data_IF_364022466396
#
_entry.id   IF_364022466396
#
_cell.length_a   1.000
_cell.length_b   1.000
_cell.length_c   1.000
_cell.angle_alpha   90.00
_cell.angle_beta   90.00
_cell.angle_gamma   90.00
#
_symmetry.space_group_name_H-M   'P 1'
#
loop_
_entity.id
_entity.type
_entity.pdbx_description
1 polymer ?
#
# COMPACT_ATOMS: atom_id res chain seq x y z
N UNK A 1 3.19 6.05 10.16
CA UNK A 1 4.25 5.31 10.65
C UNK A 1 5.26 6.69 11.63
N UNK A 2 5.18 6.53 12.95
CA UNK A 2 5.68 7.67 13.59
C UNK A 2 7.03 7.54 13.59
N UNK A 3 7.97 8.83 14.43
CA UNK A 3 9.27 8.64 13.86
C UNK A 3 9.87 7.30 14.50
N UNK A 4 9.53 7.29 16.00
CA UNK A 4 10.03 6.45 16.59
C UNK A 4 10.26 4.76 15.42
N UNK A 5 9.33 4.33 14.80
CA UNK A 5 9.29 3.56 13.89
C UNK A 5 10.48 3.66 12.82
N UNK A 6 10.48 4.72 12.50
CA UNK A 6 11.49 5.06 11.19
C UNK A 6 12.80 4.51 12.26
N UNK A 7 13.19 5.25 13.40
CA UNK A 7 14.22 4.98 13.64
C UNK A 7 14.53 3.86 14.13
N UNK A 8 13.62 3.24 14.55
CA UNK A 8 13.71 1.66 14.85
C UNK A 8 14.14 0.92 13.38
N UNK A 9 13.68 1.30 12.32
CA UNK A 9 14.08 0.50 11.06
C UNK A 9 15.46 1.31 10.57
N UNK A 10 16.49 2.43 11.42
CA UNK A 10 17.15 2.74 11.20
C UNK A 10 17.40 3.69 9.83
N UNK A 11 16.46 3.85 9.49
CA UNK A 11 15.90 4.81 7.83
C UNK A 11 17.33 5.58 7.77
N UNK A 12 17.97 6.14 6.42
CA UNK A 12 18.13 7.18 6.39
C UNK A 12 17.56 8.30 6.09
N UNK A 13 18.05 9.58 6.80
CA UNK A 13 17.59 10.88 6.10
C UNK A 13 17.05 11.14 4.92
N UNK A 14 17.93 10.77 3.76
CA UNK A 14 17.50 10.75 2.58
C UNK A 14 15.69 9.75 2.15
N UNK A 15 16.11 8.24 3.18
CA UNK A 15 14.70 7.41 2.79
C UNK A 15 13.49 7.87 3.60
N UNK A 16 13.92 8.99 5.03
CA UNK A 16 12.30 9.68 5.55
C UNK A 16 12.19 10.58 4.45
N UNK A 17 12.75 11.66 4.13
CA UNK A 17 12.52 12.74 3.10
C UNK A 17 11.45 11.50 1.62
N UNK A 18 11.84 10.96 1.80
CA UNK A 18 11.25 9.85 0.27
C UNK A 18 10.32 9.57 0.94
N UNK A 19 9.63 9.20 2.22
CA UNK A 19 8.51 8.81 2.71
C UNK A 19 7.72 10.23 3.13
N UNK A 20 8.35 10.78 3.48
CA UNK A 20 7.65 12.23 3.66
C UNK A 20 7.06 13.24 2.24
N UNK A 21 8.21 12.68 0.66
CA UNK A 21 7.72 13.56 -0.20
C UNK A 21 6.18 12.55 -0.79
N UNK A 22 6.99 10.78 -0.82
CA UNK A 22 5.77 10.48 -1.28
C UNK A 22 4.49 10.26 -1.16
N UNK A 23 4.34 10.32 1.01
CA UNK A 23 3.09 10.32 1.01
C UNK A 23 2.49 11.91 0.58
N UNK A 24 2.87 13.08 0.80
CA UNK A 24 2.65 14.60 0.35
C UNK A 24 1.63 14.72 -1.20
N UNK A 25 3.01 13.43 -1.69
CA UNK A 25 2.44 13.33 -3.63
C UNK A 25 1.17 12.58 -3.79
N UNK A 26 1.10 11.92 -2.66
CA UNK A 26 0.08 10.31 -2.81
C UNK A 26 -1.35 11.30 -2.88
N UNK A 27 -0.88 11.62 -1.71
CA UNK A 27 -2.13 12.82 -0.97
C UNK A 27 -2.83 13.54 -1.80
N UNK A 28 -2.13 14.35 -3.01
CA UNK A 28 -2.48 15.44 -4.09
C UNK A 28 -2.46 14.64 -5.34
N UNK A 29 -2.56 13.72 -5.55
CA UNK A 29 -2.95 12.63 -6.83
C UNK A 29 -1.62 13.02 -7.98
N UNK A 30 -0.26 13.16 -7.75
CA UNK A 30 0.93 13.41 -7.54
C UNK A 30 1.79 12.71 -7.83
N UNK A 31 1.89 11.17 -7.73
CA UNK A 31 2.71 9.96 -8.17
C UNK A 31 3.50 9.96 -9.12
N UNK A 32 2.69 10.61 -10.00
CA UNK A 32 3.93 10.74 -11.65
C UNK A 32 4.61 11.19 -11.58
N UNK A 33 5.21 12.25 -10.42
CA UNK A 33 6.55 13.09 -10.24
C UNK A 33 7.37 12.11 -9.43
N UNK A 34 6.81 10.82 -8.55
CA UNK A 34 7.60 10.62 -7.19
C UNK A 34 8.97 10.39 -7.85
N UNK A 35 9.01 9.48 -8.61
CA UNK A 35 10.54 8.93 -8.60
C UNK A 35 11.58 9.95 -9.46
N UNK A 36 10.70 11.29 -9.98
CA UNK A 36 11.97 12.25 -10.37
C UNK A 36 12.52 13.04 -9.10
N UNK A 37 11.34 13.14 -8.49
CA UNK A 37 11.44 14.61 -7.14
C UNK A 37 12.32 13.42 -6.43
N UNK A 38 12.00 12.35 -5.97
CA UNK A 38 13.30 11.47 -4.81
C UNK A 38 14.71 11.40 -5.63
N UNK A 39 14.58 10.92 -7.07
CA UNK A 39 16.00 11.11 -7.61
C UNK A 39 16.92 12.42 -7.36
N UNK A 40 15.87 13.30 -7.22
CA UNK A 40 17.19 15.07 -7.08
C UNK A 40 17.43 14.55 -5.77
N UNK A 41 17.00 13.79 -4.61
CA UNK A 41 17.48 13.97 -3.10
C UNK A 41 17.40 15.24 -2.64
N UNK A 42 16.04 15.93 -3.30
CA UNK A 42 15.78 17.14 -1.91
C UNK A 42 14.53 16.90 -1.18
N UNK A 43 14.45 17.48 -0.21
CA UNK A 43 13.65 16.80 0.62
C UNK A 43 12.21 17.93 0.09
N UNK A 44 11.24 17.90 0.99
CA UNK A 44 9.81 17.83 0.18
C UNK A 44 10.15 19.78 0.75
N UNK A 45 10.52 20.45 1.65
CA UNK A 45 10.56 21.60 1.95
C UNK A 45 11.61 21.91 0.92
N UNK A 46 12.51 21.64 0.38
CA UNK A 46 13.13 22.27 -0.78
C UNK A 46 12.65 22.37 -1.89
N UNK A 47 11.80 21.05 -2.34
CA UNK A 47 10.96 21.40 -3.53
C UNK A 47 9.44 22.03 -3.04
N UNK A 48 9.03 22.45 -2.08
CA UNK A 48 8.08 24.03 -1.73
C UNK A 48 8.64 24.84 -2.12
N UNK A 49 9.94 25.26 -1.90
CA UNK A 49 10.60 26.79 -1.38
C UNK A 49 11.01 26.64 -2.86
N UNK A 50 11.25 25.97 -3.89
CA UNK A 50 11.61 25.82 -5.14
C UNK A 50 10.13 26.54 -6.43
N UNK A 51 10.92 27.53 -7.22
CA UNK A 51 10.27 28.08 -7.90
C UNK A 51 9.50 27.30 -9.03
N UNK A 52 7.74 27.79 -9.13
CA UNK A 52 6.98 27.14 -9.98
C UNK A 52 7.50 26.95 -11.47
N UNK A 53 8.86 27.81 -11.90
CA UNK A 53 9.45 27.17 -13.66
C UNK A 53 10.52 26.18 -13.08
N UNK A 54 11.52 25.91 -12.03
CA UNK A 54 12.03 24.98 -11.24
C UNK A 54 11.02 23.46 -11.27
N UNK A 55 9.95 23.31 -10.96
CA UNK A 55 9.07 22.58 -10.70
C UNK A 55 8.28 22.21 -12.24
N UNK A 56 8.78 23.23 -13.27
CA UNK A 56 7.59 22.57 -14.66
C UNK A 56 8.85 21.89 -15.78
N UNK A 57 9.95 23.10 -15.48
CA UNK A 57 11.40 22.80 -16.19
C UNK A 57 12.32 21.62 -15.89
N UNK A 58 12.54 21.28 -14.69
CA UNK A 58 13.26 19.90 -14.17
C UNK A 58 12.27 18.74 -14.26
N UNK A 59 11.46 18.95 -13.29
CA UNK A 59 10.40 17.81 -12.78
C UNK A 59 9.23 17.48 -14.34
N UNK A 60 9.24 18.21 -15.03
CA UNK A 60 7.95 17.91 -16.62
C UNK A 60 6.51 18.43 -15.59
N UNK A 61 6.70 19.18 -14.72
CA UNK A 61 5.03 19.25 -14.16
C UNK A 61 4.21 20.26 -14.35
N UNK A 62 2.63 19.86 -14.64
CA UNK A 62 1.94 20.41 -15.67
C UNK A 62 1.76 21.89 -14.91
N UNK A 63 1.39 22.89 -15.14
CA UNK A 63 0.75 24.35 -14.40
C UNK A 63 -0.47 23.44 -13.05
N UNK A 64 -1.32 22.93 -13.90
CA UNK A 64 -2.29 22.58 -12.33
C UNK A 64 -1.73 21.47 -11.34
N UNK A 65 -0.81 20.89 -11.91
CA UNK A 65 -0.12 20.20 -11.11
C UNK A 65 0.89 20.79 -9.96
N UNK A 66 1.62 22.17 -10.83
CA UNK A 66 2.64 22.98 -9.63
C UNK A 66 1.53 23.40 -8.67
N UNK A 67 0.23 23.88 -8.93
CA UNK A 67 -0.87 24.65 -8.29
C UNK A 67 -1.08 23.59 -6.76
N UNK A 68 -1.47 22.32 -7.60
CA UNK A 68 -1.76 20.87 -6.20
C UNK A 68 -0.36 21.27 -5.67
N UNK A 69 0.65 20.99 -5.96
CA UNK A 69 1.98 20.45 -5.35
C UNK A 69 2.15 21.90 -4.37
N UNK A 70 2.04 22.94 -4.22
CA UNK A 70 2.64 23.78 -3.61
C UNK A 70 1.40 24.57 -2.53
N UNK A 71 0.17 24.17 -3.02
CA UNK A 71 -1.29 24.41 -2.24
C UNK A 71 -0.84 23.44 -0.95
N UNK A 72 -0.36 24.16 0.13
CA UNK A 72 -0.44 24.20 2.04
C UNK A 72 -2.10 24.17 2.07
N UNK A 73 -3.13 23.96 1.71
CA UNK A 73 -4.37 23.64 2.13
C UNK A 73 -5.23 22.47 1.84
N UNK A 74 -4.56 21.73 0.50
CA UNK A 74 -5.18 20.74 0.62
C UNK A 74 -4.72 19.77 1.38
N UNK A 75 -5.14 19.52 2.49
CA UNK A 75 -4.87 18.37 3.47
C UNK A 75 -5.78 16.56 3.36
N UNK A 76 -5.66 15.79 2.34
CA UNK A 76 -5.96 14.69 2.84
C UNK A 76 -5.84 14.25 3.90
N UNK A 77 -6.72 13.95 4.37
CA UNK A 77 -7.00 13.46 5.90
C UNK A 77 -6.06 12.10 5.94
N UNK A 78 -5.22 11.71 6.14
CA UNK A 78 -4.51 10.90 6.74
C UNK A 78 -3.97 11.18 7.98
N UNK A 79 -4.26 10.89 9.17
CA UNK A 79 -3.49 11.46 10.52
C UNK A 79 -2.11 11.43 10.51
N UNK A 80 -1.21 12.07 10.08
CA UNK A 80 0.09 11.90 10.98
C UNK A 80 -0.06 11.85 12.29
N UNK A 81 0.89 11.15 13.39
CA UNK A 81 0.97 12.12 14.81
C UNK A 81 1.37 12.94 14.47
N UNK A 82 0.56 13.73 16.09
CA UNK A 82 0.74 15.17 16.11
C UNK A 82 2.39 15.31 17.09
N UNK A 83 3.05 15.90 15.95
CA UNK A 83 3.98 16.66 16.10
C UNK A 83 4.95 17.54 15.01
N UNK A 84 4.22 18.36 14.12
CA UNK A 84 4.94 19.23 13.63
C UNK A 84 3.99 20.19 13.37
N UNK A 85 3.05 20.88 14.44
CA UNK A 85 2.88 22.33 14.49
C UNK A 85 3.76 23.32 14.39
N UNK A 86 4.05 24.01 12.93
CA UNK A 86 5.12 24.86 13.08
C UNK A 86 4.41 26.57 13.48
N UNK A 87 4.96 27.03 14.78
CA UNK A 87 4.33 28.58 15.10
C UNK A 87 3.04 29.16 13.63
N UNK A 88 2.33 29.45 14.74
CA UNK A 88 1.44 30.62 13.57
C UNK A 88 1.79 32.37 13.75
N UNK A 89 2.37 32.09 12.35
CA UNK A 89 2.61 33.73 12.29
C UNK A 89 1.60 34.70 12.02
N UNK A 90 1.98 35.62 13.35
CA UNK A 90 0.83 36.64 13.18
C UNK A 90 0.51 37.64 12.25
N UNK A 91 -0.87 37.70 12.27
CA UNK A 91 -1.28 38.76 11.04
C UNK A 91 -1.16 39.76 11.85
N UNK A 92 -0.40 40.48 11.18
CA UNK A 92 -0.40 42.36 11.45
C UNK A 92 -1.62 42.77 11.07
N UNK A 93 -2.26 44.08 11.61
CA UNK A 93 -3.75 44.34 11.79
C UNK A 93 -3.43 45.25 10.47
N UNK A 94 -4.35 45.45 9.44
CA UNK A 94 -4.74 46.53 8.21
C UNK A 94 -6.07 46.54 8.45
N UNK A 95 -6.88 47.99 8.83
CA UNK A 95 -8.19 48.29 8.99
C UNK A 95 -9.24 48.26 7.95
N UNK A 96 -10.24 48.63 7.64
CA UNK A 96 -11.20 49.42 6.49
C UNK A 96 -11.66 48.27 6.13
N UNK A 97 -13.28 48.15 5.94
CA UNK A 97 -14.13 49.19 6.46
C UNK A 97 -15.42 47.90 6.44
N UNK A 98 -16.14 48.74 7.30
CA UNK A 98 -17.97 48.72 7.53
C UNK A 98 -18.90 48.00 6.22
N UNK A 99 -20.04 46.85 6.26
CA UNK A 99 -21.26 47.18 5.97
C UNK A 99 -22.23 46.21 7.03
N UNK A 100 -22.74 46.89 7.80
CA UNK A 100 -24.08 46.43 8.63
C UNK A 100 -25.17 45.63 7.36
N UNK A 101 -26.25 44.86 7.74
CA UNK A 101 -26.82 44.35 8.96
C UNK A 101 -27.40 42.98 8.43
N UNK A 102 -28.00 42.38 8.83
CA UNK A 102 -29.44 41.85 9.45
C UNK A 102 -29.12 40.15 10.63
N UNK A 103 -30.05 40.99 11.21
CA UNK A 103 -29.95 39.86 12.66
C UNK A 103 -31.44 38.81 12.39
N UNK A 104 -31.14 37.82 12.97
CA UNK A 104 -31.91 37.23 13.57
C UNK A 104 -31.53 36.15 14.44
N UNK A 105 -31.33 36.06 15.80
CA UNK A 105 -31.36 35.08 16.85
C UNK A 105 -32.58 34.41 17.27
N UNK A 106 -32.73 32.50 17.41
CA UNK A 106 -33.32 32.05 18.00
C UNK A 106 -32.60 31.04 19.06
N UNK A 107 -32.15 30.79 20.37
CA UNK A 107 -31.82 30.77 21.57
C UNK A 107 -32.52 28.92 21.47
N UNK A 108 -31.51 28.42 22.61
CA UNK A 108 -31.52 27.06 22.40
C UNK A 108 -32.97 26.22 22.99
N UNK A 109 -33.21 25.13 22.83
CA UNK A 109 -33.58 23.91 23.49
C UNK A 109 -32.68 23.03 24.27
N UNK A 110 -32.22 23.12 25.78
CA UNK A 110 -31.36 22.06 26.22
C UNK A 110 -32.26 20.61 26.49
N UNK A 111 -31.69 19.45 26.40
CA UNK A 111 -31.91 17.93 26.83
C UNK A 111 -30.34 17.50 27.48
N UNK A 112 -29.75 17.59 28.00
CA UNK A 112 -29.58 16.48 29.24
C UNK A 112 -29.46 15.09 29.22
N UNK A 113 -28.01 14.69 29.71
CA UNK A 113 -27.27 13.68 29.59
C UNK A 113 -27.88 12.47 30.28
N UNK A 114 -27.54 10.93 29.57
CA UNK A 114 -27.66 10.08 30.42
C UNK A 114 -26.24 9.13 30.42
N UNK A 115 -25.97 9.13 31.56
CA UNK A 115 -24.05 8.25 31.46
C UNK A 115 -25.25 7.08 31.31
N UNK A 116 -24.27 6.03 31.04
CA UNK A 116 -24.48 4.53 31.65
C UNK A 116 -22.90 4.00 31.48
N UNK A 117 -22.29 2.98 32.08
CA UNK A 117 -20.92 2.59 32.68
C UNK A 117 -20.21 1.96 31.89
N UNK A 118 -18.81 2.59 31.35
CA UNK A 118 -18.15 1.84 30.53
C UNK A 118 -17.92 0.74 31.59
N UNK A 119 -18.22 -0.62 31.52
CA UNK A 119 -17.42 -1.76 31.27
C UNK A 119 -16.18 -2.16 30.71
N UNK A 120 -14.74 -2.02 31.54
CA UNK A 120 -13.49 -2.30 31.01
C UNK A 120 -13.46 -4.08 30.89
N UNK A 121 -13.27 -4.31 30.04
CA UNK A 121 -12.38 -5.94 29.92
C UNK A 121 -11.24 -5.91 29.26
N UNK A 122 -10.37 -5.42 30.51
CA UNK A 122 -8.85 -5.98 29.99
C UNK A 122 -9.03 -7.34 30.13
N UNK A 123 -8.26 -7.92 29.17
CA UNK A 123 -7.96 -9.50 29.11
C UNK A 123 -8.29 -10.19 27.42
N UNK A 124 -7.11 -9.45 27.05
CA UNK A 124 -6.35 -10.31 26.16
C UNK A 124 -5.03 -9.90 25.72
N UNK A 125 -4.52 -9.79 26.31
CA UNK A 125 -2.86 -8.99 26.64
C UNK A 125 -2.31 -10.55 27.00
N UNK A 126 -2.02 -11.47 26.12
CA UNK A 126 -1.29 -12.70 26.53
C UNK A 126 -0.49 -12.93 25.05
N UNK A 127 0.76 -12.67 25.19
CA UNK A 127 1.95 -12.98 24.58
C UNK A 127 1.71 -13.71 23.13
N UNK A 128 1.90 -12.52 22.27
CA UNK A 128 2.52 -12.00 21.04
C UNK A 128 4.00 -12.55 20.36
N UNK A 129 4.68 -12.12 21.82
CA UNK A 129 6.22 -12.63 22.19
C UNK A 129 6.62 -14.35 22.14
N UNK A 130 5.52 -14.79 22.32
CA UNK A 130 5.96 -16.51 22.30
C UNK A 130 5.86 -16.96 20.81
N UNK A 131 5.10 -16.53 20.18
CA UNK A 131 5.06 -16.92 18.79
C UNK A 131 6.03 -16.58 17.77
N UNK A 132 6.95 -15.61 17.97
CA UNK A 132 7.75 -15.19 17.31
C UNK A 132 9.16 -15.03 17.55
N UNK A 133 9.01 -16.05 18.65
CA UNK A 133 10.60 -16.38 19.41
C UNK A 133 11.52 -18.06 18.99
N UNK A 134 10.27 -18.58 18.08
CA UNK A 134 11.23 -19.55 17.88
C UNK A 134 11.62 -20.47 16.86
N UNK A 135 11.91 -19.16 15.62
CA UNK A 135 12.71 -19.12 14.69
C UNK A 135 13.60 -18.74 14.31
N UNK A 136 14.58 -19.12 15.00
CA UNK A 136 16.42 -19.33 14.77
C UNK A 136 16.42 -20.05 13.20
N UNK A 137 16.91 -18.98 12.24
CA UNK A 137 16.95 -19.59 10.52
C UNK A 137 18.37 -19.67 10.49
N UNK A 138 18.88 -21.20 10.06
CA UNK A 138 19.99 -21.39 10.20
C UNK A 138 20.56 -21.22 8.79
N UNK A 139 21.71 -21.00 8.33
CA UNK A 139 22.48 -21.56 6.89
C UNK A 139 21.76 -22.40 5.91
N UNK A 140 20.89 -22.73 4.98
CA UNK A 140 20.10 -23.44 3.98
C UNK A 140 18.84 -23.70 4.62
N UNK A 141 18.60 -21.70 4.95
CA UNK A 141 17.27 -22.27 5.28
C UNK A 141 16.12 -21.53 4.21
N UNK A 142 15.11 -22.92 3.68
CA UNK A 142 14.15 -22.77 2.82
C UNK A 142 12.68 -22.38 3.84
N UNK A 143 12.40 -20.90 3.12
CA UNK A 143 11.32 -19.93 3.80
C UNK A 143 9.94 -21.11 3.80
N UNK A 144 9.30 -21.69 4.93
CA UNK A 144 8.31 -21.98 4.78
C UNK A 144 6.96 -21.12 4.77
N UNK A 145 7.36 -19.38 5.33
CA UNK A 145 6.34 -18.72 5.47
C UNK A 145 5.60 -18.53 6.02
N UNK A 146 5.21 -17.53 6.45
CA UNK A 146 3.56 -16.99 7.59
C UNK A 146 2.24 -17.18 6.61
N UNK A 147 1.22 -17.82 7.03
CA UNK A 147 -0.02 -17.23 6.61
C UNK A 147 -0.74 -16.48 7.73
N UNK A 148 -0.43 -14.87 7.22
CA UNK A 148 -1.77 -14.26 8.08
C UNK A 148 -3.28 -14.13 7.69
N UNK A 149 -4.27 -14.42 8.43
CA UNK A 149 -5.27 -14.15 7.98
C UNK A 149 -5.80 -13.78 9.71
N UNK A 150 -6.77 -13.26 9.40
CA UNK A 150 -7.26 -12.67 10.36
C UNK A 150 -8.79 -13.41 10.88
N UNK A 151 -9.10 -14.29 11.95
CA UNK A 151 -10.11 -15.51 11.99
C UNK A 151 -11.49 -14.72 11.30
N UNK A 152 -12.14 -15.72 10.97
CA UNK A 152 -13.44 -15.43 10.16
C UNK A 152 -14.49 -16.43 10.93
N UNK A 153 -15.56 -15.64 11.81
CA UNK A 153 -16.44 -16.08 12.75
C UNK A 153 -17.56 -16.98 11.53
N UNK A 154 -18.19 -17.91 11.80
CA UNK A 154 -19.49 -18.32 11.24
C UNK A 154 -20.21 -17.07 11.40
N UNK A 155 -21.24 -17.48 9.57
CA UNK A 155 -22.08 -16.23 9.55
C UNK A 155 -23.18 -17.08 9.21
N UNK A 156 -24.53 -15.88 9.59
CA UNK A 156 -26.21 -16.26 9.32
C UNK A 156 -26.12 -17.68 10.61
N UNK A 157 -25.59 -17.87 11.88
CA UNK A 157 -25.84 -18.91 12.82
C UNK A 157 -25.45 -20.12 12.33
N UNK A 158 -24.48 -20.24 11.84
CA UNK A 158 -23.64 -21.37 10.96
C UNK A 158 -23.86 -21.82 9.75
N UNK A 159 -25.08 -20.90 9.41
CA UNK A 159 -25.47 -21.70 7.81
C UNK A 159 -24.63 -21.58 6.72
N UNK A 160 -23.91 -20.50 7.15
CA UNK A 160 -22.22 -20.26 5.74
C UNK A 160 -21.05 -20.41 6.78
N UNK A 161 -20.58 -21.79 6.29
CA UNK A 161 -18.97 -21.57 7.12
C UNK A 161 -18.12 -21.05 6.06
N UNK A 162 -17.06 -20.87 6.58
CA UNK A 162 -15.48 -20.08 6.12
C UNK A 162 -14.97 -20.60 5.57
N UNK A 163 -14.61 -20.05 4.58
CA UNK A 163 -13.48 -20.74 3.52
C UNK A 163 -12.54 -21.57 4.14
N UNK A 164 -12.41 -22.37 3.92
CA UNK A 164 -11.32 -23.83 4.25
C UNK A 164 -9.93 -22.69 4.61
N UNK A 165 -9.77 -23.16 5.77
CA UNK A 165 -8.23 -22.64 6.32
C UNK A 165 -7.01 -23.02 5.42
N UNK A 166 -6.12 -22.48 5.02
CA UNK A 166 -4.93 -22.86 4.49
C UNK A 166 -4.03 -22.78 5.81
N UNK A 167 -3.50 -23.59 6.34
CA UNK A 167 -2.39 -23.03 7.41
C UNK A 167 -1.25 -23.09 6.90
N UNK A 168 -0.96 -23.60 6.02
CA UNK A 168 0.65 -23.54 5.46
C UNK A 168 0.98 -22.51 4.16
N UNK A 169 1.94 -21.66 4.00
CA UNK A 169 1.71 -21.02 2.70
C UNK A 169 2.11 -21.73 1.34
N UNK A 170 1.45 -21.30 0.31
CA UNK A 170 1.42 -22.08 -0.99
C UNK A 170 2.80 -22.58 -1.37
N UNK A 171 2.86 -23.53 -1.85
CA UNK A 171 4.22 -24.00 -2.44
C UNK A 171 4.88 -23.43 -3.25
N UNK A 172 5.94 -22.81 -3.19
CA UNK A 172 6.91 -22.36 -4.21
C UNK A 172 6.64 -22.47 -5.59
N UNK A 173 6.46 -24.16 -6.02
CA UNK A 173 6.08 -24.67 -7.43
C UNK A 173 4.64 -24.26 -7.69
N UNK A 174 3.81 -23.89 -7.29
CA UNK A 174 2.58 -23.24 -7.59
C UNK A 174 2.76 -22.03 -8.20
N UNK A 175 3.64 -21.01 -8.04
CA UNK A 175 3.82 -19.71 -8.17
C UNK A 175 4.97 -19.66 -9.23
N UNK A 176 6.32 -20.53 -9.24
CA UNK A 176 6.79 -20.02 -10.19
C UNK A 176 7.33 -20.33 -11.29
N UNK A 177 5.87 -20.80 -11.73
CA UNK A 177 5.85 -21.08 -13.09
C UNK A 177 4.85 -20.23 -13.62
N UNK A 178 3.99 -19.84 -12.99
CA UNK A 178 2.45 -18.81 -13.11
C UNK A 178 3.18 -18.18 -14.81
N UNK A 179 2.39 -18.10 -15.87
CA UNK A 179 2.32 -17.18 -16.96
C UNK A 179 2.15 -15.87 -16.74
N UNK A 180 2.58 -14.74 -16.65
CA UNK A 180 2.27 -13.63 -16.40
C UNK A 180 2.67 -12.51 -17.45
N UNK A 181 1.64 -11.45 -17.53
CA UNK A 181 1.86 -10.49 -18.74
C UNK A 181 2.09 -9.00 -18.05
N UNK A 182 3.84 -8.38 -17.93
CA UNK A 182 3.50 -7.00 -17.95
C UNK A 182 3.10 -6.37 -18.88
N UNK A 183 2.25 -5.75 -17.97
CA UNK A 183 0.99 -4.40 -18.56
C UNK A 183 1.57 -3.20 -17.78
N UNK A 184 2.89 -2.73 -17.33
CA UNK A 184 3.29 -1.51 -16.40
C UNK A 184 2.99 -0.78 -17.60
N UNK A 185 2.13 0.46 -17.24
CA UNK A 185 1.71 1.42 -18.08
C UNK A 185 3.56 2.58 -18.04
N UNK A 186 3.87 2.82 -19.17
CA UNK A 186 5.16 3.99 -19.63
C UNK A 186 4.33 5.17 -19.51
N UNK A 187 5.02 6.34 -18.64
CA UNK A 187 5.11 7.50 -19.18
C UNK A 187 6.50 8.23 -20.21
N UNK A 188 6.43 8.23 -21.45
CA UNK A 188 7.04 8.51 -22.63
C UNK A 188 7.11 10.06 -22.77
N UNK A 189 8.08 10.64 -22.58
CA UNK A 189 8.22 12.07 -22.66
C UNK A 189 8.23 12.88 -23.68
N UNK A 190 6.64 13.47 -23.63
CA UNK A 190 6.21 14.29 -24.98
C UNK A 190 5.17 13.52 -25.77
N UNK A 191 4.52 12.51 -24.87
CA UNK A 191 3.56 12.19 -25.21
C UNK A 191 1.99 12.16 -24.31
N UNK A 192 1.21 12.72 -25.04
CA UNK A 192 -0.19 12.34 -23.51
C UNK A 192 -1.33 11.33 -23.31
N UNK A 193 -0.60 9.83 -23.86
CA UNK A 193 -1.26 8.77 -23.83
C UNK A 193 -0.54 7.99 -23.19
N UNK A 194 -0.53 7.40 -21.81
CA UNK A 194 -0.30 6.03 -21.35
C UNK A 194 -0.26 4.98 -22.46
N UNK A 195 1.03 4.65 -23.25
CA UNK A 195 1.20 3.31 -23.90
C UNK A 195 1.05 1.86 -23.41
N UNK A 196 0.40 1.56 -22.83
CA UNK A 196 0.49 0.09 -22.85
C UNK A 196 1.36 -0.83 -23.50
N UNK A 197 2.74 -1.10 -23.74
CA UNK A 197 3.59 -1.88 -24.17
C UNK A 197 3.00 -3.28 -23.63
N UNK A 198 2.24 -3.66 -24.29
CA UNK A 198 2.13 -5.12 -23.69
C UNK A 198 2.95 -6.20 -24.11
N UNK A 199 4.51 -6.67 -23.04
CA UNK A 199 5.45 -7.33 -23.02
C UNK A 199 4.73 -9.11 -23.51
N UNK A 200 5.82 -9.55 -23.79
CA UNK A 200 5.29 -11.10 -24.20
C UNK A 200 4.96 -11.77 -22.60
N UNK A 201 4.41 -12.64 -22.76
CA UNK A 201 4.37 -13.36 -21.65
C UNK A 201 5.69 -13.81 -20.82
N UNK A 202 5.97 -13.76 -19.54
CA UNK A 202 7.23 -14.29 -19.03
C UNK A 202 6.45 -15.00 -17.61
N UNK A 203 7.87 -15.47 -17.10
CA UNK A 203 7.42 -16.52 -16.00
C UNK A 203 7.55 -15.70 -14.84
N UNK A 204 6.43 -16.17 -14.18
CA UNK A 204 6.39 -15.73 -12.68
C UNK A 204 7.64 -15.34 -11.88
N UNK A 205 8.27 -16.35 -11.67
CA UNK A 205 9.71 -16.45 -10.81
C UNK A 205 10.53 -15.39 -11.85
N UNK A 206 10.61 -14.64 -12.76
CA UNK A 206 11.81 -13.45 -13.46
C UNK A 206 11.01 -12.35 -12.87
N UNK A 207 10.15 -12.04 -12.43
CA UNK A 207 9.54 -11.10 -11.44
C UNK A 207 11.01 -10.43 -9.93
N UNK A 208 10.56 -11.98 -9.25
CA UNK A 208 11.93 -12.12 -8.45
C UNK A 208 13.41 -12.65 -8.27
N UNK A 209 13.38 -12.86 -9.56
CA UNK A 209 14.99 -13.92 -10.29
C UNK A 209 15.72 -12.98 -9.44
N UNK A 210 16.53 -11.70 -9.18
CA UNK A 210 17.55 -10.97 -8.43
C UNK A 210 16.89 -10.66 -7.15
N UNK A 211 15.42 -9.61 -6.75
CA UNK A 211 15.28 -9.13 -5.90
C UNK A 211 14.35 -9.67 -5.44
N UNK A 212 13.62 -9.65 -4.26
CA UNK A 212 12.68 -10.53 -3.32
C UNK A 212 11.48 -9.00 -3.87
N UNK A 213 10.26 -9.92 -3.71
CA UNK A 213 9.60 -8.92 -4.20
C UNK A 213 7.95 -9.14 -3.04
N UNK A 214 7.55 -8.17 -3.21
CA UNK A 214 5.61 -8.23 -3.01
C UNK A 214 5.31 -8.74 -3.93
N UNK A 215 3.89 -8.90 -3.93
CA UNK A 215 2.88 -9.53 -5.48
C UNK A 215 1.82 -8.66 -3.99
N UNK A 216 1.39 -7.84 -4.74
CA UNK A 216 -0.10 -7.67 -4.20
C UNK A 216 -1.33 -7.79 -5.13
N UNK A 217 -2.04 -9.07 -4.64
CA UNK A 217 -2.91 -9.71 -5.78
C UNK A 217 -4.51 -8.49 -5.65
N UNK A 218 -4.67 -7.73 -6.53
CA UNK A 218 -5.46 -6.83 -6.56
C UNK A 218 -6.58 -7.64 -7.21
N UNK A 219 -7.35 -7.31 -6.28
CA UNK A 219 -9.52 -8.16 -6.63
C UNK A 219 -9.64 -7.32 -7.84
N UNK A 220 -9.83 -6.09 -7.83
CA UNK A 220 -10.06 -5.14 -8.39
C UNK A 220 -9.45 -3.80 -8.65
N UNK A 221 -9.08 -3.48 -9.41
CA UNK A 221 -8.72 -1.42 -9.17
C UNK A 221 -8.89 -0.61 -9.01
N UNK A 222 -11.03 -0.68 -9.63
CA UNK A 222 -11.74 0.34 -8.94
C UNK A 222 -12.22 0.39 -8.14
N UNK A 223 -12.15 -0.75 -7.05
CA UNK A 223 -12.98 -0.78 -5.93
C UNK A 223 -12.14 0.43 -4.51
N UNK A 224 -12.83 0.68 -4.10
CA UNK A 224 -12.09 1.50 -2.44
C UNK A 224 -11.49 1.03 -2.00
N UNK A 225 -11.84 -0.84 -1.76
CA UNK A 225 -10.58 -0.92 -0.69
C UNK A 225 -9.61 -1.28 -1.25
N UNK A 226 -9.47 -1.93 -2.48
CA UNK A 226 -8.77 -2.37 -3.41
C UNK A 226 -7.39 -0.68 -3.30
N UNK A 227 -7.86 0.33 -3.81
CA UNK A 227 -7.42 1.42 -3.74
C UNK A 227 -6.75 2.05 -2.53
N UNK A 228 -7.32 1.64 -1.79
CA UNK A 228 -6.98 1.99 -0.27
C UNK A 228 -5.63 1.08 0.34
N UNK A 229 -5.45 -0.16 -0.19
CA UNK A 229 -4.94 -1.27 0.23
C UNK A 229 -3.62 -0.60 -0.51
N UNK A 230 -3.68 -0.88 -1.70
CA UNK A 230 -2.26 -0.60 -3.13
C UNK A 230 -1.98 0.87 -2.32
N UNK A 231 -2.55 2.29 -1.88
CA UNK A 231 -2.47 3.57 -1.51
C UNK A 231 -1.23 3.44 -0.32
N UNK A 232 -1.96 2.26 0.61
CA UNK A 232 -1.43 2.40 1.95
C UNK A 232 0.20 1.60 1.71
N UNK A 233 0.55 0.84 1.55
CA UNK A 233 1.59 -0.03 0.55
C UNK A 233 2.17 0.65 -0.01
N UNK A 234 1.77 1.40 -1.36
CA UNK A 234 2.38 2.20 -1.87
C UNK A 234 3.28 3.32 -1.32
N UNK A 235 2.48 4.45 -0.87
CA UNK A 235 2.71 5.57 0.12
C UNK A 235 4.40 4.97 0.41
N UNK A 236 4.34 3.99 1.21
CA UNK A 236 5.66 3.57 1.58
C UNK A 236 6.34 2.52 0.71
N UNK A 237 6.82 2.61 -0.12
CA UNK A 237 7.86 2.36 -1.24
C UNK A 237 9.04 3.15 -0.92
N UNK A 238 9.62 3.70 -0.01
CA UNK A 238 10.82 4.47 0.29
C UNK A 238 11.39 3.24 1.66
N UNK A 239 10.89 2.57 1.92
CA UNK A 239 11.26 1.42 3.13
C UNK A 239 11.44 0.40 1.99
N UNK A 240 10.39 -0.07 1.29
CA UNK A 240 10.81 -1.47 0.84
C UNK A 240 11.83 -1.67 -0.04
N UNK A 241 12.22 -0.20 -0.73
CA UNK A 241 13.64 0.16 -1.70
C UNK A 241 14.40 0.32 -0.59
N UNK A 242 14.67 0.94 0.22
CA UNK A 242 15.88 0.56 1.54
C UNK A 242 15.77 -0.73 1.72
N UNK A 243 15.18 -1.78 2.14
CA UNK A 243 14.93 -3.06 2.02
C UNK A 243 15.13 -3.80 1.01
N UNK A 244 15.76 -3.37 -0.29
CA UNK A 244 16.15 -4.06 -1.63
C UNK A 244 15.20 -4.87 -2.29
N UNK A 245 13.34 -4.32 -1.58
CA UNK A 245 12.39 -4.96 -1.85
C UNK A 245 11.79 -4.52 -2.80
N UNK A 246 10.90 -4.99 -4.23
CA UNK A 246 10.39 -4.48 -5.44
C UNK A 246 8.95 -4.71 -5.05
N UNK A 247 7.70 -3.59 -5.57
CA UNK A 247 6.48 -3.44 -5.38
C UNK A 247 5.74 -4.03 -6.39
N UNK A 248 4.96 -5.36 -6.57
CA UNK A 248 4.69 -5.85 -7.67
C UNK A 248 2.93 -5.83 -7.63
N UNK A 249 2.01 -4.78 -8.35
CA UNK A 249 0.56 -5.61 -8.49
C UNK A 249 0.17 -6.74 -9.27
N UNK A 250 -0.44 -7.58 -8.97
CA UNK A 250 -0.64 -8.37 -9.38
C UNK A 250 -2.52 -8.42 -10.22
N UNK A 251 -3.36 -8.18 -11.85
CA UNK A 251 -4.12 -8.34 -11.61
C UNK A 251 -4.59 -9.02 -12.76
N UNK A 252 -6.21 -9.79 -12.51
CA UNK A 252 -6.25 -10.89 -13.22
C UNK A 252 -7.16 -10.48 -14.16
N UNK A 253 -7.95 -8.80 -14.29
CA UNK A 253 -8.29 -8.39 -15.23
C UNK A 253 -7.99 -7.36 -15.61
N UNK A 254 -7.81 -7.23 -16.98
CA UNK A 254 -7.49 -5.88 -18.13
C UNK A 254 -8.64 -5.24 -18.11
N UNK A 255 -9.00 -3.97 -17.83
CA UNK A 255 -9.81 -3.23 -18.17
C UNK A 255 -8.98 -1.77 -18.22
N UNK A 256 -8.79 -1.32 -19.43
CA UNK A 256 -8.06 0.04 -20.04
C UNK A 256 -7.88 1.08 -19.22
N UNK A 257 -9.29 1.48 -19.07
CA UNK A 257 -9.94 2.85 -18.01
C UNK A 257 -9.48 2.33 -16.37
N UNK A 258 -9.65 1.06 -16.16
CA UNK A 258 -9.14 0.60 -14.67
C UNK A 258 -7.70 1.15 -14.11
N UNK A 259 -7.28 0.17 -15.04
CA UNK A 259 -5.67 0.76 -14.78
C UNK A 259 -4.84 1.73 -15.11
N UNK A 260 -5.30 2.43 -16.11
CA UNK A 260 -4.91 3.79 -15.94
C UNK A 260 -5.59 5.16 -14.70
N UNK A 261 -7.12 4.43 -14.12
CA UNK A 261 -7.10 5.28 -13.47
C UNK A 261 -5.99 5.00 -11.69
N UNK A 262 -6.28 3.56 -12.09
CA UNK A 262 -5.09 3.01 -10.80
C UNK A 262 -3.77 3.67 -10.68
N UNK A 263 -3.00 3.58 -12.24
CA UNK A 263 -1.34 3.57 -12.23
C UNK A 263 -1.21 4.98 -13.01
N UNK A 264 -0.77 6.05 -12.22
CA UNK A 264 0.27 6.09 -11.21
C UNK A 264 -0.37 6.01 -9.65
N UNK A 265 -1.77 6.71 -10.15
CA UNK A 265 -2.32 7.44 -8.84
C UNK A 265 -2.24 6.57 -7.34
N UNK A 266 -2.33 4.85 -7.34
CA UNK A 266 -2.59 4.39 -6.05
C UNK A 266 -1.23 3.32 -6.09
N UNK A 267 -1.01 3.34 -7.51
CA UNK A 267 0.01 1.85 -7.42
C UNK A 267 1.25 2.90 -8.66
N UNK A 268 2.02 3.01 -8.17
CA UNK A 268 3.67 3.40 -9.53
C UNK A 268 4.21 2.63 -10.09
N UNK A 269 4.45 0.85 -9.29
CA UNK A 269 5.54 -0.16 -9.57
C UNK A 269 4.91 -0.44 -10.59
N UNK A 270 5.69 -1.67 -10.60
CA UNK A 270 5.24 -2.86 -11.70
C UNK A 270 4.05 -3.34 -11.47
N UNK A 271 3.11 -3.36 -12.21
CA UNK A 271 1.71 -4.01 -12.66
C UNK A 271 2.09 -5.37 -14.28
N UNK A 272 1.63 -6.49 -13.34
CA UNK A 272 1.20 -7.54 -14.39
C UNK A 272 -0.32 -8.46 -14.42
N UNK A 273 0.00 -8.59 -15.32
CA UNK A 273 -1.51 -9.69 -15.43
C UNK A 273 -1.41 -10.82 -15.81
N UNK A 274 -2.41 -11.59 -14.75
CA UNK A 274 -2.45 -13.02 -14.12
C UNK A 274 -3.85 -13.20 -15.02
N UNK A 275 -3.52 -13.55 -16.13
CA UNK A 275 -5.00 -13.89 -16.93
C UNK A 275 -5.48 -15.14 -16.43
N UNK A 276 -5.01 -16.54 -15.73
CA UNK A 276 -5.42 -17.61 -15.68
C UNK A 276 -5.78 -17.66 -14.29
N UNK A 277 -5.62 -16.61 -13.16
CA UNK A 277 -6.17 -16.28 -11.94
C UNK A 277 -5.30 -17.32 -10.82
N UNK A 278 -3.88 -17.52 -11.54
CA UNK A 278 -2.66 -18.63 -10.84
C UNK A 278 -2.72 -18.09 -9.70
N UNK A 279 -2.21 -17.10 -9.79
CA UNK A 279 -1.66 -16.35 -8.28
C UNK A 279 -3.04 -16.34 -6.90
N UNK A 280 -4.25 -16.14 -7.59
CA UNK A 280 -5.54 -16.32 -6.94
C UNK A 280 -6.02 -17.13 -6.48
N UNK A 281 -5.58 -18.69 -7.41
CA UNK A 281 -5.73 -19.85 -6.56
C UNK A 281 -5.08 -20.27 -6.09
N UNK A 282 -3.49 -20.08 -5.92
CA UNK A 282 -2.22 -20.15 -5.56
C UNK A 282 -2.39 -19.84 -3.87
N UNK A 283 -3.28 -18.75 -3.57
CA UNK A 283 -3.60 -18.24 -2.17
C UNK A 283 -5.33 -18.80 -2.01
N UNK A 284 -5.96 -19.88 -2.14
CA UNK A 284 -6.72 -20.42 -2.04
C UNK A 284 -6.51 -22.07 -2.06
N UNK A 285 -4.86 -22.24 -2.24
CA UNK A 285 -4.48 -23.47 -2.02
C UNK A 285 -4.61 -24.25 -3.05
N UNK A 286 -4.81 -23.98 -4.71
CA UNK A 286 -5.22 -24.40 -5.51
C UNK A 286 -7.16 -24.03 -6.11
N UNK A 287 -7.67 -23.11 -4.98
CA UNK A 287 -8.66 -22.85 -5.38
C UNK A 287 -9.14 -21.34 -5.45
N UNK A 288 -9.96 -20.88 -6.42
CA UNK A 288 -10.28 -19.52 -6.31
C UNK A 288 -11.34 -19.36 -5.27
N UNK A 289 -10.71 -18.12 -4.25
CA UNK A 289 -11.43 -17.85 -3.12
C UNK A 289 -12.87 -16.54 -3.68
N UNK A 290 -13.85 -16.99 -3.40
CA UNK A 290 -14.56 -15.84 -3.98
C UNK A 290 -15.91 -16.26 -2.95
N UNK A 291 -16.70 -14.90 -2.88
CA UNK A 291 -17.61 -14.59 -1.91
C UNK A 291 -18.73 -13.98 -2.55
N UNK A 292 -19.75 -14.42 -2.66
CA UNK A 292 -21.11 -13.78 -3.29
C UNK A 292 -21.13 -12.27 -2.73
N UNK A 293 -21.59 -11.31 -3.82
CA UNK A 293 -21.94 -10.18 -3.02
C UNK A 293 -23.07 -10.04 -1.63
N UNK A 294 -24.14 -10.70 -1.94
CA UNK A 294 -24.78 -10.36 -0.57
C UNK A 294 -24.47 -11.28 0.88
N UNK A 295 -23.65 -12.53 0.48
CA UNK A 295 -23.19 -13.32 1.98
C UNK A 295 -21.87 -12.67 1.93
N UNK A 296 -21.36 -12.09 1.63
CA UNK A 296 -19.63 -11.75 1.35
C UNK A 296 -19.41 -10.24 1.62
N UNK A 297 -20.72 -9.43 1.36
CA UNK A 297 -20.52 -7.98 1.58
C UNK A 297 -21.60 -7.25 2.66
N UNK A 298 -23.15 -7.41 2.27
CA UNK A 298 -24.17 -7.26 2.46
C UNK A 298 -24.76 -7.80 4.50
N UNK A 299 -23.98 -9.08 4.40
CA UNK A 299 -24.97 -9.63 5.41
C UNK A 299 -22.82 -9.67 6.24
N UNK A 300 -21.59 -9.50 5.71
CA UNK A 300 -20.86 -9.47 6.53
C UNK A 300 -20.18 -8.11 7.01
N UNK A 301 -20.41 -8.53 8.67
CA UNK A 301 -20.34 -6.67 9.42
C UNK A 301 -19.10 -6.18 9.41
N UNK A 302 -17.56 -7.32 9.12
CA UNK A 302 -16.62 -7.19 9.24
C UNK A 302 -15.98 -6.31 7.74
N UNK A 303 -16.62 -6.61 6.26
CA UNK A 303 -16.60 -6.63 5.45
C UNK A 303 -17.01 -5.14 5.19
N UNK A 304 -18.51 -4.61 5.82
CA UNK A 304 -19.18 -3.42 5.73
C UNK A 304 -18.30 -2.56 6.74
N UNK A 305 -17.42 -2.98 7.70
CA UNK A 305 -15.98 -2.16 8.05
C UNK A 305 -15.29 -1.98 7.83
N UNK A 306 -14.67 -3.06 7.07
CA UNK A 306 -13.23 -2.62 6.13
C UNK A 306 -14.02 -1.34 4.81
N UNK A 307 -15.21 -1.25 4.32
CA UNK A 307 -15.45 -0.79 3.63
C UNK A 307 -15.51 0.67 3.82
N UNK A 308 -16.10 1.34 5.30
CA UNK A 308 -16.23 2.26 6.09
C UNK A 308 -14.88 2.73 6.22
N UNK A 309 -13.56 1.74 6.35
CA UNK A 309 -12.87 2.31 7.12
C UNK A 309 -11.79 2.93 5.52
N UNK A 310 -12.31 2.30 4.64
CA UNK A 310 -11.40 2.14 2.79
C UNK A 310 -12.02 3.46 2.74
N UNK A 311 -13.40 3.85 2.81
CA UNK A 311 -14.39 4.97 2.72
C UNK A 311 -13.83 6.69 3.26
N UNK A 312 -13.13 6.05 4.40
CA UNK A 312 -12.58 7.39 5.14
C UNK A 312 -11.39 7.80 4.89
N UNK A 313 -10.87 7.28 3.60
CA UNK A 313 -9.68 7.54 3.32
C UNK A 313 -10.01 8.64 2.14
N UNK A 314 -11.33 9.12 1.83
CA UNK A 314 -11.70 10.14 0.52
C UNK A 314 -11.45 9.49 -0.71
N UNK A 315 -10.76 8.38 -0.97
CA UNK A 315 -10.48 8.30 -2.73
C UNK A 315 -11.40 8.16 -3.42
N UNK A 316 -11.53 8.15 -4.35
CA UNK A 316 -12.27 7.71 -6.17
C UNK A 316 -12.50 6.11 -5.85
N UNK A 317 -13.81 6.11 -6.47
CA UNK A 317 -14.01 4.12 -6.07
C UNK A 317 -15.48 4.11 -7.94
N UNK A 318 -15.25 2.77 -8.07
CA UNK A 318 -16.22 2.61 -9.08
C UNK A 318 -16.47 0.88 -8.51
N UNK A 319 -17.12 0.20 -9.33
CA UNK A 319 -17.53 -1.25 -9.03
C UNK A 319 -17.06 -2.02 -10.83
N UNK A 320 -16.63 -1.26 -11.33
CA UNK A 320 -16.47 -1.79 -12.68
C UNK A 320 -15.22 -3.02 -12.66
N UNK A 321 -15.83 -4.41 -13.67
CA UNK A 321 -15.02 -5.65 -13.43
C UNK A 321 -15.65 -6.92 -12.85
N UNK A 322 -14.74 -7.67 -12.18
CA UNK A 322 -15.34 -8.81 -11.08
C UNK A 322 -15.16 -8.21 -10.17
N UNK A 323 -15.90 -8.83 -8.87
CA UNK A 323 -16.28 -8.62 -7.98
C UNK A 323 -16.38 -9.40 -6.09
N UNK A 324 -16.68 -10.74 -6.99
CA UNK A 324 -16.67 -11.67 -5.88
C UNK A 324 -15.01 -12.22 -5.59
N UNK A 325 -13.98 -11.78 -6.09
CA UNK A 325 -12.65 -12.89 -6.01
C UNK A 325 -11.95 -11.67 -5.19
N UNK A 326 -11.49 -13.11 -4.22
CA UNK A 326 -10.84 -12.47 -3.09
C UNK A 326 -9.02 -12.25 -3.34
N UNK A 327 -8.56 -10.86 -3.02
CA UNK A 327 -7.19 -10.90 -3.03
C UNK A 327 -6.21 -11.41 -2.32
N UNK A 328 -5.13 -11.21 -2.02
CA UNK A 328 -3.94 -11.64 -1.05
C UNK A 328 -2.58 -10.60 -1.55
N UNK A 329 -1.27 -11.28 -0.72
CA UNK A 329 -0.41 -10.50 -0.31
C UNK A 329 0.71 -12.14 -0.77
N UNK A 330 1.85 -11.89 -1.43
CA UNK A 330 2.54 -12.84 -1.00
C UNK A 330 3.84 -11.89 -0.99
N UNK A 331 4.84 -12.32 -0.11
CA UNK A 331 6.40 -11.86 -0.16
C UNK A 331 7.54 -13.36 -0.54
N UNK A 332 7.74 -12.87 -1.75
CA UNK A 332 8.43 -13.92 -2.12
C UNK A 332 10.18 -13.36 -1.81
N UNK A 333 11.23 -14.14 -1.16
CA UNK A 333 12.53 -14.28 -1.49
C UNK A 333 13.15 -14.31 -2.71
N UNK A 334 14.23 -13.74 -2.92
CA UNK A 334 15.24 -13.52 -4.33
C UNK A 334 15.49 -14.67 -4.93
N UNK A 335 15.43 -15.09 -6.32
CA UNK A 335 15.68 -16.43 -6.03
C UNK A 335 14.80 -17.59 -6.54
N UNK A 336 15.10 -18.64 -6.02
CA UNK A 336 14.41 -19.97 -5.53
C UNK A 336 14.23 -19.91 -4.25
N UNK A 337 14.69 -19.08 -3.32
CA UNK A 337 14.64 -19.18 -2.01
C UNK A 337 12.65 -19.40 -0.71
N UNK A 338 11.77 -19.26 -2.01
CA UNK A 338 11.23 -19.39 -1.65
C UNK A 338 9.52 -18.41 -1.51
N UNK A 339 8.72 -18.88 -0.79
CA UNK A 339 7.47 -17.59 -0.01
C UNK A 339 7.76 -17.53 1.15
N UNK A 340 8.15 -16.39 1.69
CA UNK A 340 8.46 -15.62 3.12
C UNK A 340 7.10 -15.18 3.53
N UNK A 341 6.32 -14.97 2.69
CA UNK A 341 4.81 -14.58 3.92
C UNK A 341 4.10 -14.84 2.75
N UNK A 342 2.57 -15.04 3.59
CA UNK A 342 1.43 -15.16 2.34
C UNK A 342 0.17 -14.27 3.20
N UNK A 343 -0.36 -13.38 3.04
CA UNK A 343 -1.63 -13.03 3.70
C UNK A 343 -3.06 -13.64 2.52
N UNK A 344 -3.72 -13.59 2.93
CA UNK A 344 -5.29 -14.59 2.72
C UNK A 344 -5.93 -13.71 2.79
N UNK A 345 -7.04 -12.63 1.90
CA UNK A 345 -7.76 -12.26 2.12
C UNK A 345 -8.93 -13.04 2.35
N UNK A 346 -9.67 -13.06 3.60
CA UNK A 346 -10.63 -13.71 3.74
C UNK A 346 -12.35 -13.06 3.77
N UNK A 347 -12.10 -11.95 4.29
CA UNK A 347 -13.27 -11.16 3.83
C UNK A 347 -12.90 -9.78 3.63
N UNK A 348 -13.86 -9.49 2.31
CA UNK A 348 -13.73 -8.25 1.60
C UNK A 348 -13.28 -7.09 2.47
N UNK A 349 -12.10 -6.79 1.78
CA UNK A 349 -11.23 -5.72 2.45
C UNK A 349 -10.36 -5.56 3.38
N UNK A 350 -10.27 -6.95 3.88
CA UNK A 350 -9.05 -7.17 5.08
C UNK A 350 -7.94 -6.95 4.25
N UNK A 351 -6.66 -6.43 4.93
CA UNK A 351 -5.55 -5.92 4.30
C UNK A 351 -4.61 -6.84 5.10
N UNK A 352 -3.14 -6.87 4.22
CA UNK A 352 -2.09 -7.09 4.99
C UNK A 352 -1.64 -5.90 6.41
N UNK A 353 -1.43 -6.73 7.49
CA UNK A 353 -0.64 -5.57 8.60
C UNK A 353 0.66 -4.82 8.13
N UNK A 354 0.65 -3.41 7.90
CA UNK A 354 2.06 -3.40 7.21
C UNK A 354 3.11 -3.47 7.54
N UNK A 355 2.72 -3.12 9.26
CA UNK A 355 4.12 -3.78 10.40
C UNK A 355 4.83 -4.91 10.10
N UNK A 356 3.63 -5.77 9.85
CA UNK A 356 4.30 -7.39 9.44
C UNK A 356 4.88 -7.92 8.14
N UNK A 357 4.41 -6.84 6.85
CA UNK A 357 4.95 -7.26 6.23
C UNK A 357 6.22 -6.66 6.07
N UNK A 358 6.31 -4.96 6.80
CA UNK A 358 7.82 -4.61 6.96
C UNK A 358 9.10 -5.69 7.72
N UNK A 359 8.32 -6.24 8.44
CA UNK A 359 9.21 -6.78 9.95
C UNK A 359 9.85 -8.60 8.44
N UNK A 360 8.58 -9.01 7.94
CA UNK A 360 9.34 -10.16 7.61
C UNK A 360 10.27 -9.81 6.37
N UNK A 361 9.47 -8.55 5.53
CA UNK A 361 10.90 -7.71 4.46
C UNK A 361 12.22 -7.80 5.27
N UNK A 362 12.31 -6.92 6.48
CA UNK A 362 13.32 -6.88 6.93
C UNK A 362 14.36 -8.10 7.62
N UNK A 363 13.51 -9.06 7.74
CA UNK A 363 14.29 -10.23 8.11
C UNK A 363 14.56 -11.06 6.84
N UNK A 364 14.25 -10.67 5.74
CA UNK A 364 14.45 -11.38 4.48
C UNK A 364 15.85 -10.70 4.16
N UNK A 365 16.31 -9.27 3.98
CA UNK A 365 17.06 -8.78 3.77
C UNK A 365 18.55 -8.81 4.73
N UNK A 366 18.13 -9.59 6.38
CA UNK A 366 19.50 -9.24 6.79
C UNK A 366 19.58 -11.02 6.28
N UNK A 367 18.98 -11.94 6.05
CA UNK A 367 19.00 -13.66 5.61
C UNK A 367 20.10 -13.29 4.11
N UNK A 368 20.00 -12.29 3.16
CA UNK A 368 20.47 -12.28 2.15
C UNK A 368 20.79 -10.71 1.81
N UNK A 369 21.83 -10.53 2.49
CA UNK A 369 22.28 -9.21 2.50
C UNK A 369 22.82 -9.08 0.58
N UNK A 370 22.43 -8.12 -0.21
CA UNK A 370 22.97 -7.97 -1.92
C UNK A 370 24.54 -8.58 -2.05
N UNK A 371 24.92 -9.35 -2.98
CA UNK A 371 25.84 -9.66 -3.23
C UNK A 371 26.65 -8.75 -3.74
N UNK A 372 26.01 -7.81 -3.83
CA UNK A 372 26.44 -6.33 -5.01
C UNK A 372 28.25 -6.16 -4.41
N UNK A 373 28.19 -5.86 -3.35
CA UNK A 373 29.49 -5.58 -2.39
C UNK A 373 30.56 -6.82 -2.49
N UNK A 374 30.58 -7.43 -3.17
CA UNK A 374 31.42 -8.73 -2.99
C UNK A 374 32.30 -8.26 -4.13
N UNK A 375 32.09 -7.99 -5.05
CA UNK A 375 32.85 -7.86 -6.60
C UNK A 375 33.91 -6.64 -6.48
N UNK A 376 33.50 -6.00 -5.54
CA UNK A 376 34.36 -4.41 -5.89
C UNK A 376 36.02 -5.11 -5.30
N UNK A 377 36.46 -5.78 -4.46
CA UNK A 377 37.32 -5.78 -3.68
C UNK A 377 38.28 -7.20 -4.45
N UNK A 378 37.58 -7.61 -4.89
CA UNK A 378 38.83 -8.81 -6.28
C UNK A 378 39.37 -8.36 -7.39
N UNK A 379 39.11 -7.02 -7.53
CA UNK A 379 39.50 -6.12 -9.11
C UNK A 379 41.03 -5.24 -8.23
N UNK A 380 41.18 -5.34 -7.15
CA UNK A 380 42.59 -4.50 -6.35
C UNK A 380 43.54 -5.15 -6.35
N UNK A 381 44.13 -6.63 -6.44
CA UNK A 381 45.03 -7.69 -6.08
C UNK A 381 44.84 -8.38 -7.21
N UNK A 382 45.27 -8.01 -8.43
CA UNK A 382 46.78 -8.82 -9.74
C UNK A 382 47.61 -7.80 -10.49
#
# INVERSE_FOLDING_TARGET
MNAEDMDHMKLTQQQKDALELRSYLHDRALMEYADRLEASGKSLVELLNSSTVVLSSQFGMKRGHVARFVDRASACRISMPPNYTLPARQKSASLVSKSEAYDRSITPRRMQMARSPLRGSSKYEMSIEQSVLDYKIKEGYVFKGVVAAEPVETRLCGCIQPPPIVDDVAPYASIENISVQKITPEYKVGMERLLTVKAPPMKASDLWRNKPAILLCVRRPGCIMCRAEAHQLYARKPIFDALGVQLIAVLHEQIESEVKDFWPRYWGGIVVLDRNLDFFKALGGGELLKDKFVSGFLLNRRAIANYQRARATGLQQNFIGEGEIKGGLFIVASGRNGIAYQFIERNFGDWAPISEVVEICSKIQNLFPNQEESFTTSFSMA
#
